data_IF_331622566618
#
_entry.id   IF_331622566618
#
_cell.length_a   1.000
_cell.length_b   1.000
_cell.length_c   1.000
_cell.angle_alpha   90.00
_cell.angle_beta   90.00
_cell.angle_gamma   90.00
#
_symmetry.space_group_name_H-M   'P 1'
#
loop_
_entity.id
_entity.type
_entity.pdbx_description
1 polymer ?
#
# COMPACT_ATOMS: atom_id res chain seq x y z
N UNK A 1 17.29 28.67 12.79
CA UNK A 1 16.60 27.24 13.67
C UNK A 1 15.13 27.03 13.97
N UNK A 2 14.77 27.41 13.35
CA UNK A 2 13.17 27.36 12.99
C UNK A 2 12.94 25.75 13.12
N UNK A 3 12.19 25.40 14.89
CA UNK A 3 11.72 23.75 14.55
C UNK A 3 10.47 23.76 13.46
N UNK A 4 10.91 23.20 12.66
CA UNK A 4 9.99 22.11 11.85
C UNK A 4 8.85 21.44 12.90
N UNK A 5 8.08 22.19 13.13
CA UNK A 5 7.12 21.39 13.81
C UNK A 5 5.62 20.67 13.32
N UNK A 6 6.61 19.52 12.54
CA UNK A 6 6.07 18.33 11.89
C UNK A 6 4.55 18.19 12.24
N UNK A 7 3.46 18.58 11.11
CA UNK A 7 1.91 17.77 11.43
C UNK A 7 1.94 16.86 11.61
N UNK A 8 1.13 16.69 12.60
CA UNK A 8 0.67 14.92 13.16
C UNK A 8 0.57 13.67 12.16
N UNK A 9 1.92 13.04 11.38
CA UNK A 9 1.53 12.25 10.71
C UNK A 9 0.33 11.35 10.54
N UNK A 10 -0.53 11.41 9.82
CA UNK A 10 -1.49 10.68 9.58
C UNK A 10 -0.79 8.93 10.05
N UNK A 11 -1.30 8.74 11.18
CA UNK A 11 -0.69 7.32 11.16
C UNK A 11 -2.09 6.40 10.27
N UNK A 12 -1.75 5.62 8.98
CA UNK A 12 -2.01 5.15 8.54
C UNK A 12 -2.19 3.69 9.32
N UNK A 13 -3.29 3.17 9.36
CA UNK A 13 -3.21 1.79 10.16
C UNK A 13 -3.63 0.82 9.22
N UNK A 14 -2.68 -0.49 9.20
CA UNK A 14 -3.29 -1.74 8.26
C UNK A 14 -3.99 -2.89 9.25
N UNK A 15 -5.17 -3.85 8.53
CA UNK A 15 -6.17 -4.16 9.70
C UNK A 15 -6.04 -5.55 8.55
N UNK A 16 -5.95 -6.84 9.04
CA UNK A 16 -5.98 -8.33 8.70
C UNK A 16 -7.06 -8.74 9.34
N UNK A 17 -7.81 -9.44 8.81
CA UNK A 17 -9.40 -9.63 9.06
C UNK A 17 -9.47 -11.42 8.24
N UNK A 18 -9.73 -12.34 8.93
CA UNK A 18 -10.24 -13.80 8.71
C UNK A 18 -11.35 -13.90 9.05
N UNK A 19 -12.23 -14.47 8.09
CA UNK A 19 -13.84 -14.98 8.35
C UNK A 19 -14.12 -13.29 9.47
N UNK A 20 -13.96 -12.59 9.27
CA UNK A 20 -14.37 -11.33 9.64
C UNK A 20 -14.19 -10.56 11.20
N UNK A 21 -12.82 -12.17 11.35
CA UNK A 21 -12.24 -11.98 12.75
C UNK A 21 -11.31 -10.83 12.70
N UNK A 22 -10.57 -10.00 13.36
CA UNK A 22 -9.34 -9.17 13.61
C UNK A 22 -8.56 -10.17 13.61
N UNK A 23 -7.39 -10.17 13.28
CA UNK A 23 -6.26 -11.30 13.46
C UNK A 23 -4.64 -10.88 13.41
N UNK A 24 -4.82 -8.98 13.11
CA UNK A 24 -3.51 -8.48 12.82
C UNK A 24 -3.86 -7.06 12.67
N UNK A 25 -2.92 -6.20 13.31
CA UNK A 25 -3.39 -4.87 13.05
C UNK A 25 -2.03 -4.33 12.90
N UNK A 26 -1.17 -3.28 12.50
CA UNK A 26 0.24 -2.35 12.80
C UNK A 26 -0.15 -0.91 11.97
N UNK A 27 0.81 0.09 12.29
CA UNK A 27 0.83 1.24 11.82
C UNK A 27 2.16 1.16 10.22
N UNK A 28 1.26 2.00 9.44
CA UNK A 28 2.19 2.43 7.88
C UNK A 28 2.31 3.67 8.56
N UNK A 29 3.15 4.11 8.43
CA UNK A 29 3.66 5.47 8.40
C UNK A 29 4.15 6.17 6.94
N UNK A 30 4.19 5.11 5.89
CA UNK A 30 4.41 5.63 4.74
C UNK A 30 3.76 4.50 3.35
N UNK A 31 3.46 5.28 2.11
CA UNK A 31 2.60 4.46 1.37
C UNK A 31 3.59 4.13 0.09
N UNK A 32 3.59 3.15 -0.69
CA UNK A 32 4.32 3.63 -2.04
C UNK A 32 3.28 3.57 -2.94
N UNK A 33 4.07 4.77 -3.61
CA UNK A 33 2.98 5.60 -4.30
C UNK A 33 2.57 4.55 -6.14
N UNK A 34 1.48 4.84 -6.25
CA UNK A 34 0.94 3.95 -7.29
C UNK A 34 1.59 4.11 -8.77
N UNK A 35 2.42 5.15 -8.90
CA UNK A 35 3.57 5.29 -9.99
C UNK A 35 4.80 4.49 -10.05
N UNK A 36 4.95 3.93 -9.31
CA UNK A 36 6.52 2.95 -8.91
C UNK A 36 5.63 1.52 -9.21
N UNK A 37 4.19 0.99 -9.13
CA UNK A 37 4.15 0.06 -9.61
C UNK A 37 4.19 -0.83 -10.28
N UNK A 38 5.44 -1.69 -10.81
CA UNK A 38 6.13 -2.64 -11.79
C UNK A 38 4.81 -3.75 -12.59
N UNK A 39 3.64 -3.76 -12.04
CA UNK A 39 3.13 -4.53 -12.36
C UNK A 39 1.87 -3.83 -13.19
N UNK A 40 1.21 -4.59 -13.73
CA UNK A 40 -0.54 -4.30 -13.94
C UNK A 40 -1.49 -5.00 -12.69
N UNK A 41 -2.65 -5.06 -12.82
CA UNK A 41 -3.60 -5.73 -11.59
C UNK A 41 -3.29 -6.83 -12.21
N UNK A 42 -3.21 -7.41 -11.13
CA UNK A 42 -2.77 -9.22 -11.25
C UNK A 42 -3.70 -9.58 -9.63
N UNK A 43 -4.03 -10.70 -9.73
CA UNK A 43 -4.84 -11.70 -8.50
C UNK A 43 -4.44 -12.96 -8.70
N UNK A 44 -3.75 -13.39 -7.76
CA UNK A 44 -2.95 -14.71 -7.54
C UNK A 44 -2.01 -14.92 -8.10
N UNK A 45 -0.71 -13.90 -8.25
CA UNK A 45 0.38 -13.82 -8.48
C UNK A 45 0.79 -12.45 -8.43
N UNK A 46 2.34 -12.47 -8.05
CA UNK A 46 3.10 -11.31 -8.22
C UNK A 46 4.00 -11.40 -9.69
N UNK A 47 3.91 -11.29 -10.93
CA UNK A 47 4.65 -11.10 -11.87
C UNK A 47 5.63 -10.22 -12.09
N UNK A 48 6.23 -9.22 -10.98
CA UNK A 48 7.18 -8.61 -11.28
C UNK A 48 8.36 -9.01 -9.90
N UNK A 49 8.76 -8.39 -9.77
CA UNK A 49 9.90 -8.53 -8.83
C UNK A 49 9.85 -9.28 -7.14
N UNK A 50 10.40 -10.36 -6.66
CA UNK A 50 10.21 -10.36 -5.39
C UNK A 50 10.71 -9.36 -4.42
N UNK A 51 9.50 -8.98 -3.81
CA UNK A 51 9.10 -7.85 -2.85
C UNK A 51 10.55 -8.24 -1.28
N UNK A 52 10.73 -9.38 -0.85
CA UNK A 52 11.85 -10.05 0.09
C UNK A 52 12.06 -11.31 -0.47
N UNK A 53 12.83 -12.10 0.31
CA UNK A 53 13.84 -12.95 -0.31
C UNK A 53 12.43 -14.31 0.13
N UNK A 54 11.87 -13.76 0.70
CA UNK A 54 11.23 -15.13 1.66
C UNK A 54 10.06 -15.84 0.46
N UNK A 55 10.07 -15.46 -0.60
CA UNK A 55 9.29 -16.16 -1.79
C UNK A 55 9.97 -15.95 -3.23
N UNK A 56 9.62 -16.49 -4.12
CA UNK A 56 10.12 -16.20 -5.66
C UNK A 56 8.93 -15.93 -6.63
N UNK A 57 9.13 -14.99 -7.55
CA UNK A 57 7.91 -14.56 -8.46
C UNK A 57 8.21 -16.07 -9.31
N UNK A 58 6.55 -16.21 -10.14
CA UNK A 58 5.95 -15.95 -9.94
C UNK A 58 5.10 -15.38 -9.00
N UNK A 59 5.48 -16.63 -7.58
CA UNK A 59 4.69 -16.99 -6.44
C UNK A 59 3.07 -17.20 -6.95
N UNK A 60 2.89 -18.39 -7.67
CA UNK A 60 1.50 -18.47 -7.93
C UNK A 60 0.11 -18.80 -6.99
N UNK A 61 -0.80 -18.49 -6.37
CA UNK A 61 -1.38 -19.00 -5.53
C UNK A 61 -2.31 -20.25 -6.09
N UNK A 62 -1.96 -21.41 -4.95
CA UNK A 62 -2.04 -22.86 -5.64
C UNK A 62 -4.26 -23.09 -5.05
N UNK A 63 -4.74 -22.19 -4.83
CA UNK A 63 -6.19 -22.73 -4.75
C UNK A 63 -7.16 -21.47 -5.85
N UNK A 64 -8.45 -21.72 -5.37
CA UNK A 64 -9.15 -20.96 -6.48
C UNK A 64 -9.60 -19.94 -5.69
N UNK A 65 -9.33 -18.79 -6.49
CA UNK A 65 -10.03 -17.54 -5.63
C UNK A 65 -11.50 -17.19 -6.66
N UNK A 66 -12.62 -17.01 -5.54
CA UNK A 66 -13.98 -16.92 -5.97
C UNK A 66 -14.06 -15.76 -6.27
N UNK A 67 -13.62 -14.50 -5.36
CA UNK A 67 -13.80 -12.54 -5.60
C UNK A 67 -12.83 -12.62 -5.22
N UNK A 68 -12.25 -11.29 -5.67
CA UNK A 68 -10.91 -10.53 -5.08
C UNK A 68 -11.58 -9.01 -5.07
N UNK A 69 -11.84 -8.22 -4.20
CA UNK A 69 -12.43 -6.73 -4.61
C UNK A 69 -11.99 -5.75 -3.92
N UNK A 70 -11.58 -4.82 -4.59
CA UNK A 70 -10.50 -3.73 -4.23
C UNK A 70 -11.84 -2.22 -3.96
N UNK A 71 -12.19 -2.26 -2.36
CA UNK A 71 -12.95 -0.98 -2.55
C UNK A 71 -12.28 0.23 -1.90
N UNK A 72 -12.85 1.24 -2.96
CA UNK A 72 -12.62 2.49 -3.04
C UNK A 72 -13.59 3.95 -2.38
N UNK A 73 -14.43 2.99 -1.59
CA UNK A 73 -15.28 3.27 -1.03
C UNK A 73 -14.74 4.05 0.49
N UNK A 74 -15.12 4.96 1.08
CA UNK A 74 -14.81 6.16 1.94
C UNK A 74 -14.35 7.79 1.85
N UNK A 75 -13.84 8.26 2.80
CA UNK A 75 -13.23 9.48 2.34
C UNK A 75 -11.85 9.66 1.71
N UNK A 76 -11.46 10.06 0.98
CA UNK A 76 -10.55 10.43 0.08
C UNK A 76 -9.03 11.04 1.22
N UNK A 77 -8.35 10.87 1.11
CA UNK A 77 -7.31 10.62 2.04
C UNK A 77 -6.05 11.52 1.38
N UNK A 78 -6.17 12.52 1.39
CA UNK A 78 -5.33 13.40 0.91
C UNK A 78 -4.08 14.46 1.21
N UNK A 79 -2.89 13.68 0.67
CA UNK A 79 -1.25 14.16 1.30
C UNK A 79 -0.89 15.23 0.34
N UNK A 80 -1.52 16.41 0.54
CA UNK A 80 -1.01 17.77 0.15
C UNK A 80 0.66 17.96 -0.10
N UNK A 81 1.81 17.25 1.06
CA UNK A 81 2.77 17.63 0.91
C UNK A 81 3.25 16.32 0.22
N UNK A 82 3.10 15.25 -0.12
CA UNK A 82 3.33 14.13 -0.56
C UNK A 82 3.14 14.83 -2.19
N UNK A 83 2.14 15.28 -2.58
CA UNK A 83 1.49 15.83 -3.65
C UNK A 83 2.69 16.85 -4.06
N UNK A 84 3.45 17.54 -3.23
CA UNK A 84 4.13 18.58 -3.43
C UNK A 84 5.35 18.15 -3.64
N UNK A 85 5.84 16.80 -3.03
CA UNK A 85 7.05 16.04 -2.97
C UNK A 85 7.47 15.77 -4.56
N UNK A 86 5.99 15.09 -4.84
CA UNK A 86 6.02 14.67 -5.94
C UNK A 86 5.97 15.79 -7.29
N UNK A 87 5.44 17.18 -6.98
CA UNK A 87 5.60 17.99 -7.74
C UNK A 87 7.12 18.49 -8.25
N UNK A 88 7.78 18.84 -7.35
CA UNK A 88 9.27 19.30 -7.09
C UNK A 88 10.26 18.18 -7.44
N UNK A 89 10.20 16.62 -7.19
CA UNK A 89 10.63 16.05 -7.62
C UNK A 89 10.78 15.82 -9.38
N UNK A 90 9.73 16.69 -9.93
CA UNK A 90 9.33 16.39 -11.67
C UNK A 90 9.95 17.49 -12.31
N UNK A 91 10.62 18.55 -11.60
CA UNK A 91 11.87 19.87 -11.92
C UNK A 91 13.32 19.22 -12.05
#
# INVERSE_FOLDING_TARGET
>A
MQADQGLPQLLLSAQLHLDGRLVGQGDMPVTTPIAINPGGMACGANPGSAVTPDYRAPFPFTGTLHSVTVDLSGDLIVDAESEMRMHMARQ
#
